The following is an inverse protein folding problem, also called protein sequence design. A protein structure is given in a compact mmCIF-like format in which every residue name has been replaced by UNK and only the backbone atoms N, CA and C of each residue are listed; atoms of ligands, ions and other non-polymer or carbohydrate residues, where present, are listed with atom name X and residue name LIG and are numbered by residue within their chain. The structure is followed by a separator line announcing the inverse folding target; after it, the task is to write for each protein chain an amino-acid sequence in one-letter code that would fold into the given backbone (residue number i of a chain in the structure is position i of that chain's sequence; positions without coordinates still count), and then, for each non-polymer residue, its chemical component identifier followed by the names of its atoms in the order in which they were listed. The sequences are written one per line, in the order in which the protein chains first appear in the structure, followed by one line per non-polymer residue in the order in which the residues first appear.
data_IF_185828434545
#
_entry.id   IF_185828434545
#
_cell.length_a   1.000
_cell.length_b   1.000
_cell.length_c   1.000
_cell.angle_alpha   90.00
_cell.angle_beta   90.00
_cell.angle_gamma   90.00
#
_symmetry.space_group_name_H-M   'P 1'
#
loop_
_entity.id
_entity.type
_entity.pdbx_description
1 polymer ?
#
# COMPACT_ATOMS: atom_id res chain seq x y z
N UNK A 1 -5.19 5.90 6.88
CA UNK A 1 -6.21 5.95 8.06
C UNK A 1 -5.39 5.08 8.95
N UNK A 2 -5.95 5.42 10.01
CA UNK A 2 -4.83 4.61 11.24
C UNK A 2 -6.46 3.87 11.98
N UNK A 3 -5.98 2.27 11.32
CA UNK A 3 -6.84 1.43 12.28
C UNK A 3 -7.17 1.86 13.65
N UNK A 4 -6.49 2.08 14.60
CA UNK A 4 -6.61 2.80 15.92
C UNK A 4 -7.85 4.10 16.12
N UNK A 5 -8.01 4.91 14.89
CA UNK A 5 -8.66 5.45 14.88
C UNK A 5 -10.64 5.26 14.69
N UNK A 6 -10.15 4.24 13.90
CA UNK A 6 -11.52 3.49 13.59
C UNK A 6 -12.23 2.96 14.43
N UNK A 7 -11.64 2.77 15.94
CA UNK A 7 -12.15 1.71 16.55
C UNK A 7 -12.88 2.83 17.72
N UNK A 8 -12.00 3.56 17.42
CA UNK A 8 -12.49 4.74 18.59
C UNK A 8 -13.56 5.95 18.32
N UNK A 9 -14.12 5.56 16.40
CA UNK A 9 -14.84 6.54 16.08
C UNK A 9 -16.32 5.93 16.36
N UNK A 10 -16.82 4.93 17.19
CA UNK A 10 -18.15 4.44 17.84
C UNK A 10 -18.57 5.69 18.41
N UNK A 11 -18.14 6.14 19.46
CA UNK A 11 -18.17 6.83 20.84
C UNK A 11 -18.90 8.26 20.21
N UNK A 12 -18.14 8.88 18.93
CA UNK A 12 -18.61 10.13 18.54
C UNK A 12 -19.81 10.37 17.32
N UNK A 13 -20.07 8.82 17.03
CA UNK A 13 -21.03 8.93 15.28
C UNK A 13 -21.93 7.91 15.64
N UNK A 14 -22.10 7.58 16.87
CA UNK A 14 -23.14 6.34 17.17
C UNK A 14 -23.26 5.10 15.91
N UNK A 15 -22.55 4.90 15.52
CA UNK A 15 -21.67 3.66 14.47
C UNK A 15 -21.39 2.46 15.25
N UNK A 16 -22.30 1.09 14.85
CA UNK A 16 -22.44 -0.04 15.61
C UNK A 16 -20.72 -0.89 14.29
N UNK A 17 -19.78 -0.83 15.05
CA UNK A 17 -19.00 -1.50 14.67
C UNK A 17 -18.86 -2.96 15.24
N UNK A 18 -18.46 -4.18 14.15
CA UNK A 18 -18.32 -5.27 14.09
C UNK A 18 -17.00 -5.55 14.13
N UNK A 19 -15.86 -6.24 14.74
CA UNK A 19 -14.76 -6.22 14.51
C UNK A 19 -14.67 -8.07 14.38
N UNK A 20 -14.24 -8.38 12.99
CA UNK A 20 -14.09 -9.90 12.70
C UNK A 20 -12.25 -9.73 12.37
N UNK A 21 -11.47 -11.15 12.85
CA UNK A 21 -10.51 -11.21 12.04
C UNK A 21 -10.67 -12.40 10.64
N UNK A 22 -9.53 -11.81 10.08
CA UNK A 22 -9.15 -12.85 8.55
C UNK A 22 -8.33 -14.32 9.37
N UNK A 23 -9.19 -15.34 8.99
CA UNK A 23 -8.36 -16.58 9.35
C UNK A 23 -6.90 -16.16 9.07
N UNK A 24 -5.95 -16.62 9.87
CA UNK A 24 -4.63 -15.98 9.42
C UNK A 24 -4.02 -17.21 8.33
N UNK A 25 -3.44 -17.13 7.20
CA UNK A 25 -2.92 -18.07 6.11
C UNK A 25 -4.21 -18.19 5.03
N UNK A 26 -3.71 -18.74 3.81
CA UNK A 26 -4.96 -18.63 2.54
C UNK A 26 -5.90 -19.81 2.92
N UNK A 27 -5.94 -19.63 4.50
CA UNK A 27 -7.74 -20.51 4.87
C UNK A 27 -8.82 -19.76 4.19
N UNK A 28 -9.14 -20.82 3.62
CA UNK A 28 -10.82 -20.11 3.36
C UNK A 28 -11.43 -19.06 4.14
N UNK A 29 -11.68 -18.05 3.95
CA UNK A 29 -12.72 -17.19 4.25
C UNK A 29 -13.83 -17.15 4.41
N UNK A 30 -14.86 -18.31 3.35
CA UNK A 30 -16.13 -18.81 3.09
C UNK A 30 -17.14 -18.56 4.34
N UNK A 31 -16.91 -19.20 5.28
CA UNK A 31 -17.09 -19.72 7.03
C UNK A 31 -17.68 -18.15 7.31
N UNK A 32 -16.15 -17.54 7.96
CA UNK A 32 -16.89 -16.02 8.04
C UNK A 32 -17.47 -15.11 6.96
N UNK A 33 -17.33 -15.30 5.75
CA UNK A 33 -18.20 -14.27 5.09
C UNK A 33 -19.58 -14.84 4.76
N UNK A 34 -20.03 -15.69 5.26
CA UNK A 34 -21.41 -16.72 5.29
C UNK A 34 -22.21 -15.99 6.67
N UNK A 35 -21.07 -15.82 7.99
CA UNK A 35 -21.85 -15.58 9.43
C UNK A 35 -22.40 -13.82 8.74
N UNK A 36 -21.54 -12.80 8.07
CA UNK A 36 -21.71 -11.77 7.53
C UNK A 36 -22.39 -11.42 7.04
N UNK A 37 -22.93 -12.54 5.65
CA UNK A 37 -24.01 -12.23 4.89
C UNK A 37 -25.01 -12.83 5.65
N UNK A 38 -25.36 -14.05 6.44
CA UNK A 38 -26.41 -13.47 7.41
C UNK A 38 -27.03 -12.99 8.74
N UNK A 39 -25.91 -11.95 8.61
CA UNK A 39 -26.01 -10.77 10.05
C UNK A 39 -26.17 -9.61 8.92
N UNK A 40 -26.28 -9.97 7.51
CA UNK A 40 -26.75 -8.66 6.79
C UNK A 40 -25.44 -7.30 7.00
N UNK A 41 -24.31 -7.96 7.55
CA UNK A 41 -23.47 -6.84 7.14
C UNK A 41 -23.05 -6.00 5.93
N UNK A 42 -23.19 -4.68 5.24
CA UNK A 42 -23.46 -4.43 3.67
C UNK A 42 -22.11 -3.49 3.65
N UNK A 43 -21.84 -2.85 4.82
CA UNK A 43 -20.21 -1.71 4.85
C UNK A 43 -19.75 -2.90 5.16
N UNK A 44 -18.32 -2.96 4.42
CA UNK A 44 -17.37 -4.18 5.19
C UNK A 44 -15.59 -3.31 4.75
N UNK A 45 -15.11 -3.49 6.10
CA UNK A 45 -13.92 -2.74 5.53
C UNK A 45 -12.38 -3.66 5.74
N UNK A 46 -11.99 -3.58 4.64
CA UNK A 46 -10.95 -4.85 4.89
C UNK A 46 -9.44 -4.40 4.76
N UNK A 47 -8.56 -4.89 6.05
CA UNK A 47 -7.37 -4.96 6.31
C UNK A 47 -6.79 -6.06 6.36
N UNK A 48 -6.34 -5.61 5.14
CA UNK A 48 -5.16 -7.54 4.43
C UNK A 48 -4.33 -6.88 3.43
N UNK A 49 -3.38 -7.64 2.74
CA UNK A 49 -2.81 -7.26 2.07
C UNK A 49 -3.33 -7.58 0.27
N UNK A 50 -2.70 -7.41 -0.64
CA UNK A 50 -3.53 -7.03 -1.98
C UNK A 50 -3.46 -8.46 -2.57
N UNK A 51 -2.72 -9.56 -1.83
CA UNK A 51 -2.86 -10.72 -2.44
C UNK A 51 -3.97 -11.58 -1.40
N UNK A 52 -4.01 -10.92 -0.48
CA UNK A 52 -5.23 -11.74 0.69
C UNK A 52 -6.48 -10.78 0.01
N UNK A 53 -6.37 -10.20 -0.70
CA UNK A 53 -7.58 -8.64 -0.93
C UNK A 53 -8.40 -9.55 -2.77
N UNK A 54 -7.36 -9.79 -3.40
CA UNK A 54 -7.63 -10.94 -4.54
C UNK A 54 -8.25 -12.18 -4.29
N UNK A 55 -7.78 -12.64 -3.23
CA UNK A 55 -8.56 -14.14 -2.48
C UNK A 55 -9.99 -13.86 -1.92
N UNK A 56 -9.92 -13.13 -0.89
CA UNK A 56 -10.92 -12.42 -0.42
C UNK A 56 -12.18 -11.89 -1.39
N UNK A 57 -11.91 -11.22 -2.67
CA UNK A 57 -12.75 -11.04 -4.29
C UNK A 57 -13.10 -11.95 -4.45
N UNK A 58 -12.41 -12.87 -5.17
CA UNK A 58 -12.72 -14.33 -5.34
C UNK A 58 -13.98 -15.37 -4.96
N UNK A 59 -13.88 -15.38 -3.80
CA UNK A 59 -14.59 -15.76 -2.37
C UNK A 59 -15.92 -15.22 -2.33
N UNK A 60 -15.74 -13.91 -2.11
CA UNK A 60 -17.10 -12.93 -2.31
C UNK A 60 -18.13 -12.98 -3.47
N UNK A 61 -17.21 -12.85 -4.73
CA UNK A 61 -18.11 -13.45 -5.76
C UNK A 61 -18.74 -14.89 -6.18
N UNK A 62 -18.12 -16.03 -5.30
CA UNK A 62 -18.34 -17.49 -5.17
C UNK A 62 -19.52 -17.62 -4.20
N UNK A 63 -19.76 -16.17 -3.41
CA UNK A 63 -20.95 -16.15 -2.24
C UNK A 63 -22.07 -15.62 -2.42
N UNK A 64 -21.93 -15.02 -3.85
CA UNK A 64 -23.02 -14.15 -4.34
C UNK A 64 -22.95 -12.63 -2.66
N UNK A 65 -22.26 -12.19 -2.68
CA UNK A 65 -22.11 -11.10 -1.95
C UNK A 65 -21.26 -9.80 -2.76
N UNK A 66 -21.03 -10.09 -3.87
CA UNK A 66 -20.64 -8.69 -4.96
C UNK A 66 -22.27 -8.63 -5.66
N UNK A 67 -22.67 -7.57 -5.14
CA UNK A 67 -23.59 -6.90 -5.47
C UNK A 67 -23.92 -5.60 -5.24
N UNK A 68 -24.93 -5.15 -5.63
CA UNK A 68 -25.28 -3.14 -5.10
C UNK A 68 -25.35 -3.04 -3.97
N UNK A 69 -26.02 -3.72 -3.01
CA UNK A 69 -26.00 -3.53 -1.66
C UNK A 69 -24.88 -3.84 -0.83
N UNK A 70 -23.61 -4.12 -1.63
CA UNK A 70 -22.37 -3.64 -0.95
C UNK A 70 -21.81 -3.42 -1.02
N UNK A 71 -21.04 -2.53 -0.19
CA UNK A 71 -19.72 -1.47 -0.36
C UNK A 71 -18.71 -2.24 0.31
N UNK A 72 -17.44 -2.38 -0.17
CA UNK A 72 -16.35 -2.89 0.50
C UNK A 72 -15.59 -1.74 0.20
N UNK A 73 -14.65 -1.66 1.46
CA UNK A 73 -13.47 -0.64 1.29
C UNK A 73 -12.39 -1.32 1.75
N UNK A 74 -11.42 -0.90 0.87
CA UNK A 74 -9.87 -1.58 0.79
C UNK A 74 -9.16 -0.63 1.57
N UNK A 75 -8.24 -0.78 2.67
CA UNK A 75 -7.48 -0.35 3.32
C UNK A 75 -5.70 -0.43 2.43
N UNK A 76 -5.56 -1.29 1.94
CA UNK A 76 -4.63 -1.69 0.85
C UNK A 76 -4.18 -1.01 0.04
N UNK A 77 -3.46 -0.10 -0.49
CA UNK A 77 -2.92 1.24 -1.03
C UNK A 77 -2.68 0.39 -3.00
N UNK A 78 -2.60 -1.11 -3.10
CA UNK A 78 -2.27 -1.41 -4.16
C UNK A 78 -3.66 -1.90 -4.63
N UNK A 79 -5.00 -1.63 -4.21
CA UNK A 79 -6.07 -2.26 -5.19
C UNK A 79 -5.89 -1.88 -6.39
N UNK A 80 -5.31 -1.02 -7.05
CA UNK A 80 -5.64 -0.84 -8.29
C UNK A 80 -4.37 -1.17 -9.25
N UNK A 81 -3.43 -2.59 -8.57
CA UNK A 81 -3.01 -3.66 -8.97
C UNK A 81 -3.31 -4.86 -9.33
N UNK A 82 -5.06 -4.55 -8.99
CA UNK A 82 -5.64 -6.24 -8.68
C UNK A 82 -6.31 -6.23 -10.08
N UNK A 83 -6.80 -7.45 -10.64
CA UNK A 83 -7.47 -7.41 -11.81
C UNK A 83 -8.91 -7.52 -11.40
N UNK A 84 -9.85 -6.43 -11.35
CA UNK A 84 -10.60 -6.03 -11.14
C UNK A 84 -11.94 -6.25 -12.82
N UNK A 85 -11.60 -6.95 -13.64
CA UNK A 85 -12.87 -7.01 -14.68
C UNK A 85 -13.44 -7.83 -14.21
N UNK A 86 -13.11 -8.84 -13.86
CA UNK A 86 -14.27 -10.04 -13.01
C UNK A 86 -15.31 -8.85 -12.55
N UNK A 87 -15.37 -8.06 -11.81
CA UNK A 87 -15.88 -7.28 -10.62
C UNK A 87 -17.21 -6.30 -11.33
N UNK A 88 -16.63 -5.72 -12.23
CA UNK A 88 -16.93 -4.43 -12.67
C UNK A 88 -18.42 -4.63 -13.28
N UNK A 89 -18.91 -5.54 -13.45
CA UNK A 89 -20.58 -5.39 -13.64
C UNK A 89 -21.64 -5.87 -12.56
N UNK A 90 -20.54 -6.46 -11.06
CA UNK A 90 -21.66 -7.01 -10.61
C UNK A 90 -22.42 -6.18 -9.32
N UNK A 91 -22.21 -4.37 -10.03
CA UNK A 91 -22.68 -3.53 -8.97
C UNK A 91 -22.62 -3.07 -7.76
N UNK A 92 -21.26 -3.79 -7.27
CA UNK A 92 -21.30 -3.28 -6.06
C UNK A 92 -20.03 -2.11 -5.71
N UNK A 93 -20.37 -1.60 -4.93
CA UNK A 93 -19.40 -0.20 -4.18
C UNK A 93 -17.55 -0.87 -3.99
N UNK A 94 -17.18 -0.67 -4.58
CA UNK A 94 -15.61 -0.44 -4.52
C UNK A 94 -14.95 0.71 -4.26
N UNK A 95 -14.00 0.48 -2.83
CA UNK A 95 -13.73 2.35 -2.58
C UNK A 95 -11.99 1.66 -1.60
N UNK A 96 -11.08 2.06 -2.14
CA UNK A 96 -9.69 2.44 -2.36
C UNK A 96 -8.94 3.66 -1.64
N UNK A 97 -7.67 3.53 -1.96
CA UNK A 97 -6.67 4.23 -1.48
C UNK A 97 -6.23 4.32 -2.61
N UNK A 98 -5.21 5.00 -3.52
CA UNK A 98 -4.04 4.96 -4.43
C UNK A 98 -3.03 6.47 -4.02
N UNK A 99 -1.63 5.58 -3.64
CA UNK A 99 -1.02 6.76 -3.45
C UNK A 99 -0.09 7.16 -4.78
N UNK A 100 0.21 5.87 -5.88
CA UNK A 100 0.69 6.52 -6.85
C UNK A 100 0.17 7.90 -7.73
N UNK A 101 0.41 8.57 -8.04
CA UNK A 101 -0.02 10.15 -8.58
C UNK A 101 -0.40 9.25 -10.52
N UNK A 102 -0.70 8.61 -10.85
CA UNK A 102 -0.73 8.09 -12.25
C UNK A 102 -1.30 9.30 -12.89
N UNK A 103 -1.91 10.01 -12.33
CA UNK A 103 -2.57 11.48 -13.56
C UNK A 103 -1.57 12.42 -14.01
N UNK A 104 -0.32 11.86 -13.16
CA UNK A 104 1.08 12.87 -13.97
C UNK A 104 2.06 11.80 -14.53
N UNK A 105 1.67 12.40 -16.12
CA UNK A 105 2.54 12.08 -17.21
C UNK A 105 3.94 11.97 -16.79
N UNK A 106 4.97 11.92 -16.55
CA UNK A 106 6.36 11.79 -15.47
C UNK A 106 5.66 9.95 -14.89
N UNK A 107 5.23 10.15 -14.15
CA UNK A 107 4.80 9.06 -12.81
C UNK A 107 4.18 7.62 -14.13
N UNK A 108 3.09 7.97 -14.83
CA UNK A 108 2.81 7.14 -16.04
C UNK A 108 3.80 6.45 -17.07
N UNK A 109 4.19 7.54 -17.60
CA UNK A 109 5.51 7.19 -18.43
C UNK A 109 6.62 6.47 -17.49
N UNK A 110 6.80 6.75 -16.38
CA UNK A 110 7.85 5.86 -15.55
C UNK A 110 7.44 4.91 -15.12
N UNK A 111 5.64 4.07 -14.77
CA UNK A 111 5.06 3.16 -14.78
C UNK A 111 5.41 2.07 -15.75
N UNK A 112 5.14 2.70 -16.97
CA UNK A 112 5.47 1.78 -18.23
C UNK A 112 6.59 1.01 -18.78
N UNK A 113 7.30 2.40 -18.34
CA UNK A 113 9.04 1.86 -18.46
C UNK A 113 9.35 0.57 -17.29
N UNK A 114 8.51 0.98 -16.41
CA UNK A 114 9.26 -0.63 -15.13
C UNK A 114 8.15 -1.64 -15.85
N UNK A 115 6.94 -1.59 -16.16
CA UNK A 115 6.16 -2.63 -16.44
C UNK A 115 7.03 -3.09 -18.21
N UNK A 116 7.68 -2.54 -18.94
CA UNK A 116 8.20 -3.17 -19.93
C UNK A 116 9.46 -3.90 -19.84
N UNK A 117 9.99 -3.57 -18.63
CA UNK A 117 11.15 -4.09 -17.94
C UNK A 117 10.78 -5.52 -17.36
N UNK A 118 9.88 -5.15 -16.87
CA UNK A 118 9.50 -6.46 -15.58
C UNK A 118 8.47 -7.29 -16.71
N UNK A 119 7.83 -7.27 -17.58
CA UNK A 119 7.48 -8.16 -18.73
C UNK A 119 8.54 -8.94 -19.42
N UNK A 120 10.02 -8.82 -19.29
CA UNK A 120 11.01 -9.49 -19.86
C UNK A 120 11.62 -10.33 -18.92
N UNK A 121 11.08 -10.49 -17.54
CA UNK A 121 11.21 -11.10 -16.30
C UNK A 121 9.92 -12.35 -16.45
N UNK A 122 10.37 -13.70 -16.58
CA UNK A 122 9.52 -14.57 -16.65
C UNK A 122 8.21 -14.47 -15.57
N UNK A 123 6.63 -14.43 -15.97
CA UNK A 123 5.71 -13.97 -14.79
C UNK A 123 5.84 -14.65 -13.97
N UNK A 124 5.97 -13.87 -12.46
CA UNK A 124 5.65 -15.21 -11.44
C UNK A 124 4.11 -14.82 -11.51
N UNK A 125 3.16 -16.30 -11.47
CA UNK A 125 1.91 -15.98 -11.91
C UNK A 125 1.27 -15.71 -10.07
N UNK A 126 1.48 -14.59 -9.84
CA UNK A 126 0.94 -13.74 -8.38
C UNK A 126 -0.60 -13.54 -9.02
N UNK A 127 -1.40 -14.46 -8.23
CA UNK A 127 -2.64 -14.82 -8.66
C UNK A 127 -3.36 -13.78 -8.12
N UNK A 128 -3.95 -13.01 -9.09
CA UNK A 128 -4.91 -11.86 -9.33
C UNK A 128 -3.79 -10.72 -9.13
N UNK A 129 -2.72 -10.55 -9.42
CA UNK A 129 -1.77 -8.59 -9.52
C UNK A 129 -2.12 -8.65 -11.25
N UNK A 130 -2.56 -7.43 -11.64
CA UNK A 130 -1.95 -7.50 -13.27
C UNK A 130 -0.89 -7.70 -13.70
N UNK A 131 -0.40 -8.36 -14.82
CA UNK A 131 0.85 -8.35 -15.34
C UNK A 131 2.03 -7.27 -15.44
N UNK A 132 2.69 -6.90 -15.04
CA UNK A 132 3.75 -5.60 -14.83
C UNK A 132 3.23 -4.67 -14.29
N UNK A 133 2.39 -4.55 -13.36
CA UNK A 133 2.04 -3.15 -12.79
C UNK A 133 2.98 -2.98 -11.44
N UNK A 134 3.34 -1.76 -11.30
CA UNK A 134 4.32 -1.63 -10.26
C UNK A 134 3.43 -1.47 -8.60
N UNK A 135 4.24 -2.22 -7.99
CA UNK A 135 3.38 -1.85 -6.31
C UNK A 135 3.78 -1.01 -5.42
N UNK A 136 3.12 -0.55 -4.84
CA UNK A 136 3.36 0.76 -3.98
C UNK A 136 4.61 0.61 -2.93
N UNK A 137 5.27 -0.42 -2.58
CA UNK A 137 6.46 -0.92 -2.24
C UNK A 137 8.14 -0.43 -3.03
N UNK A 138 7.67 -1.38 -4.38
CA UNK A 138 8.28 -0.94 -5.69
C UNK A 138 8.82 0.77 -5.33
N UNK A 139 7.43 1.49 -5.63
CA UNK A 139 7.50 2.69 -5.89
C UNK A 139 8.07 3.43 -4.41
N UNK A 140 7.65 3.67 -3.58
CA UNK A 140 8.31 3.43 -1.74
C UNK A 140 9.65 3.57 -2.42
N UNK A 141 10.41 2.22 -2.59
CA UNK A 141 11.75 2.20 -2.52
C UNK A 141 12.51 2.89 -3.98
N UNK A 142 12.02 3.83 -4.95
CA UNK A 142 11.91 4.15 -6.40
C UNK A 142 12.42 5.39 -4.98
N UNK A 143 11.79 6.47 -4.61
CA UNK A 143 11.41 7.40 -4.38
C UNK A 143 12.58 7.69 -3.09
N UNK A 144 12.46 6.42 -2.25
CA UNK A 144 13.60 6.74 -1.42
C UNK A 144 14.99 6.41 -1.84
N UNK A 145 15.33 6.10 -2.68
CA UNK A 145 16.27 6.39 -3.09
C UNK A 145 16.59 7.97 -3.71
N UNK A 146 16.06 8.71 -4.66
CA UNK A 146 15.71 10.43 -4.99
C UNK A 146 15.80 10.89 -3.50
N UNK A 147 15.60 10.45 -2.69
CA UNK A 147 15.03 11.16 -1.38
C UNK A 147 16.76 11.21 -0.69
N UNK A 148 17.52 10.03 -0.86
CA UNK A 148 18.88 10.43 -0.61
C UNK A 148 19.88 10.74 -1.60
N UNK A 149 19.42 10.57 -2.59
CA UNK A 149 20.18 11.26 -4.00
C UNK A 149 20.08 12.77 -3.83
N UNK A 150 19.14 13.62 -3.08
CA UNK A 150 18.91 14.63 -3.10
C UNK A 150 19.69 15.27 -1.56
N UNK A 151 19.73 14.36 -0.80
CA UNK A 151 20.20 14.60 0.35
C UNK A 151 21.75 14.62 0.34
N UNK A 152 22.52 13.83 -0.73
CA UNK A 152 24.17 13.65 -0.87
C UNK A 152 24.58 14.46 -1.97
N UNK A 153 23.56 14.88 -2.70
CA UNK A 153 24.13 15.83 -3.50
C UNK A 153 24.36 17.51 -2.80
N UNK A 154 23.55 17.40 -1.51
CA UNK A 154 23.04 18.72 -0.89
C UNK A 154 24.45 18.45 0.72
N UNK A 155 25.08 17.02 0.39
CA UNK A 155 25.75 16.87 1.42
C UNK A 155 27.22 17.06 0.98
N UNK A 156 28.39 18.41 0.37
CA UNK A 156 29.29 18.70 0.48
C UNK A 156 30.35 17.79 1.38
N UNK A 157 31.26 17.26 0.61
CA UNK A 157 32.75 17.14 1.43
C UNK A 157 32.53 15.76 2.52
N UNK A 158 31.34 15.11 2.34
CA UNK A 158 31.11 13.39 2.99
C UNK A 158 31.87 12.80 2.15
N UNK A 159 32.42 11.68 3.24
CA UNK A 159 33.47 10.54 2.49
C UNK A 159 33.05 9.43 3.25
N UNK A 160 32.56 8.33 2.85
CA UNK A 160 32.15 7.06 3.28
C UNK A 160 33.29 6.31 4.13
N UNK A 161 32.99 5.91 5.24
CA UNK A 161 33.94 5.20 5.68
C UNK A 161 33.61 3.80 5.99
N UNK A 162 34.47 2.57 6.12
CA UNK A 162 34.41 1.57 6.37
C UNK A 162 34.40 1.48 8.05
N UNK A 163 32.94 0.94 8.72
CA UNK A 163 32.86 0.90 10.01
C UNK A 163 32.57 -0.99 10.32
N UNK A 164 33.30 -0.95 11.67
CA UNK A 164 33.02 -2.33 12.07
C UNK A 164 32.06 -2.50 13.68
N UNK A 165 31.15 -2.99 13.12
CA UNK A 165 29.89 -3.57 14.21
C UNK A 165 30.54 -3.55 16.03
N UNK A 166 31.87 -4.33 16.06
CA UNK A 166 32.47 -4.40 16.94
C UNK A 166 32.95 -2.85 17.89
N UNK A 167 33.81 -1.92 17.16
CA UNK A 167 34.13 -0.86 17.68
C UNK A 167 33.00 0.46 18.03
N UNK A 168 31.94 0.20 18.21
CA UNK A 168 30.91 1.21 18.34
C UNK A 168 31.16 2.52 18.06
N UNK A 169 31.96 2.70 16.53
CA UNK A 169 32.74 3.42 16.53
C UNK A 169 31.59 4.19 15.36
N UNK A 170 30.90 5.12 15.53
CA UNK A 170 29.94 5.70 14.30
C UNK A 170 30.30 6.63 13.32
N UNK A 171 29.44 6.77 12.33
CA UNK A 171 29.99 7.24 10.91
C UNK A 171 30.16 9.24 11.39
N UNK A 172 31.49 9.87 11.23
CA UNK A 172 31.58 11.22 11.69
C UNK A 172 30.41 11.99 11.00
N UNK A 173 30.42 11.63 9.56
CA UNK A 173 29.43 12.60 9.31
C UNK A 173 27.44 11.97 9.39
N UNK A 174 27.13 10.91 10.08
CA UNK A 174 26.06 10.23 10.52
C UNK A 174 25.22 11.60 10.63
N UNK A 175 25.50 12.33 11.88
CA UNK A 175 24.37 12.80 12.19
C UNK A 175 24.08 14.10 11.11
N UNK A 176 25.18 14.95 10.36
CA UNK A 176 24.86 15.94 9.87
C UNK A 176 24.58 15.44 8.19
N UNK A 177 24.44 14.43 7.72
CA UNK A 177 23.86 13.25 6.70
C UNK A 177 21.98 13.11 6.87
N UNK A 178 21.80 12.89 8.30
CA UNK A 178 20.72 12.49 9.04
C UNK A 178 19.77 13.86 8.85
N UNK A 179 20.16 14.84 9.50
CA UNK A 179 19.37 16.50 8.87
C UNK A 179 19.16 16.34 7.99
N UNK A 180 20.21 16.71 6.88
CA UNK A 180 20.19 16.99 5.41
C UNK A 180 18.49 16.16 4.86
N UNK A 181 18.63 14.79 5.40
CA UNK A 181 17.84 14.09 4.91
C UNK A 181 16.37 14.03 5.66
N UNK A 182 16.57 14.74 6.82
CA UNK A 182 14.91 15.29 7.60
C UNK A 182 14.96 16.48 6.75
N UNK A 183 15.59 16.93 5.82
CA UNK A 183 15.53 18.16 5.00
C UNK A 183 15.03 17.97 4.06
N UNK A 184 15.28 16.74 3.09
CA UNK A 184 15.32 16.75 2.43
C UNK A 184 13.74 16.37 1.56
N UNK A 185 12.82 16.99 0.66
CA UNK A 185 11.69 17.34 -0.08
C UNK A 185 12.17 16.64 -1.40
N UNK A 186 10.85 15.74 -1.71
CA UNK A 186 10.97 15.00 -3.27
C UNK A 186 9.41 15.52 -3.89
N UNK A 187 9.23 15.71 -5.15
CA UNK A 187 7.95 15.07 -5.63
C UNK A 187 8.18 14.00 -6.43
N UNK A 188 7.82 12.41 -6.11
CA UNK A 188 8.28 11.29 -6.68
C UNK A 188 6.97 10.90 -7.37
N UNK A 189 6.78 9.16 -7.36
CA UNK A 189 6.03 8.44 -7.71
C UNK A 189 4.84 8.32 -6.93
N UNK A 190 5.33 8.57 -5.83
CA UNK A 190 4.04 8.78 -4.37
C UNK A 190 3.70 10.31 -4.19
N UNK A 191 3.65 10.97 -4.79
CA UNK A 191 3.85 12.21 -4.74
C UNK A 191 4.48 12.99 -3.66
N UNK A 192 4.01 14.39 -3.18
CA UNK A 192 5.06 15.12 -2.50
C UNK A 192 5.79 14.63 -0.76
N UNK A 193 7.20 14.31 -1.32
CA UNK A 193 7.09 13.70 0.02
C UNK A 193 7.95 14.56 1.00
N UNK A 194 7.73 14.57 2.27
CA UNK A 194 8.09 15.49 3.42
C UNK A 194 8.36 14.47 4.76
N UNK A 195 9.87 14.49 5.09
CA UNK A 195 9.75 13.54 6.58
C UNK A 195 9.58 14.81 7.80
N UNK A 196 8.88 14.00 8.56
CA UNK A 196 8.13 15.15 9.88
C UNK A 196 9.30 15.25 11.10
N UNK A 197 9.67 16.61 11.42
CA UNK A 197 10.58 16.51 12.52
C UNK A 197 9.42 16.34 13.39
N UNK A 198 10.69 15.36 15.10
CA UNK A 198 9.90 15.37 15.59
C UNK A 198 9.53 17.13 16.65
N UNK A 199 8.28 17.23 17.21
CA UNK A 199 8.19 18.60 17.37
C UNK A 199 9.17 18.16 19.24
N UNK A 200 10.07 19.00 19.65
CA UNK A 200 10.74 18.55 20.71
C UNK A 200 10.19 19.22 21.72
#
# INVERSE_FOLDING_TARGET
MRMQELIKAPSKLNLKIRIRQLPPGEIDARPLLKEMKKDKEYYILFDCSYRTSAEILKQLSSMGMMTEYHHFFFTTLDLFALDLEPYRYSGVNMTGFRLLNIDDPYVASTMEKWSLERLQAPPKQESGLMDGVMTTEAALMYDAVFMVAVASQRATQMTVSSLQCHRHKPWRFGPRFMNLFKEAQWDGLTGHIVLIRPMV
#
